data_IF_461190962892
#
_entry.id   IF_461190962892
#
_cell.length_a   1.000
_cell.length_b   1.000
_cell.length_c   1.000
_cell.angle_alpha   90.00
_cell.angle_beta   90.00
_cell.angle_gamma   90.00
#
_symmetry.space_group_name_H-M   'P 1'
#
loop_
_entity.id
_entity.type
_entity.pdbx_description
1 polymer ?
#
# COMPACT_ATOMS: atom_id res chain seq x y z
N UNK A 1 3.26 27.52 13.27
CA UNK A 1 3.01 26.59 14.96
C UNK A 1 3.63 24.76 14.93
N UNK A 2 4.06 24.89 15.71
CA UNK A 2 5.43 23.32 15.71
C UNK A 2 4.53 23.27 17.27
N UNK A 3 4.64 21.44 16.63
CA UNK A 3 4.45 20.77 18.54
C UNK A 3 5.87 20.25 18.69
N UNK A 4 6.13 20.58 20.06
CA UNK A 4 8.12 20.24 20.28
C UNK A 4 7.78 19.01 21.18
N UNK A 5 8.34 17.46 20.68
CA UNK A 5 7.77 16.44 21.70
C UNK A 5 9.57 16.31 22.09
N UNK A 6 9.97 16.56 23.09
CA UNK A 6 11.38 16.71 24.09
C UNK A 6 11.13 15.31 24.66
N UNK A 7 12.49 14.55 24.59
CA UNK A 7 12.66 13.39 25.23
C UNK A 7 14.29 13.76 25.64
N UNK A 8 14.46 13.25 27.41
CA UNK A 8 15.52 14.01 28.24
C UNK A 8 16.44 12.33 28.02
N UNK A 9 17.85 12.39 28.19
CA UNK A 9 18.36 11.28 28.77
C UNK A 9 19.20 11.77 29.56
N UNK A 10 20.04 10.90 30.41
CA UNK A 10 21.56 11.03 30.97
C UNK A 10 22.50 11.36 30.06
N UNK A 11 22.58 10.04 29.27
CA UNK A 11 23.92 10.24 28.31
C UNK A 11 23.01 10.11 26.91
N UNK A 12 23.30 9.95 25.94
CA UNK A 12 23.20 9.80 24.58
C UNK A 12 24.21 9.26 23.74
N UNK A 13 23.94 7.96 23.37
CA UNK A 13 25.38 6.82 22.67
C UNK A 13 24.91 7.79 21.29
N UNK A 14 26.19 8.14 20.87
CA UNK A 14 25.92 8.63 19.49
C UNK A 14 27.05 8.04 18.68
N UNK A 15 26.36 6.45 17.68
CA UNK A 15 26.79 5.78 17.32
C UNK A 15 26.97 6.34 15.21
N UNK A 16 28.31 6.28 14.65
CA UNK A 16 28.40 6.60 13.44
C UNK A 16 28.25 8.04 13.45
N UNK A 17 28.16 8.69 13.45
CA UNK A 17 27.28 10.24 13.87
C UNK A 17 25.72 10.41 14.11
N UNK A 18 25.04 9.53 14.33
CA UNK A 18 23.41 9.10 14.65
C UNK A 18 23.07 9.17 16.07
N UNK A 19 22.63 9.76 16.89
CA UNK A 19 21.61 9.97 17.84
C UNK A 19 20.42 8.89 17.96
N UNK A 20 20.17 7.96 17.95
CA UNK A 20 18.84 6.63 18.08
C UNK A 20 18.29 6.67 19.00
N UNK A 21 16.81 6.89 19.16
CA UNK A 21 15.65 6.52 19.68
C UNK A 21 14.85 6.34 19.61
N UNK A 22 14.42 4.71 20.31
CA UNK A 22 13.47 4.13 20.17
C UNK A 22 11.85 5.25 20.14
N UNK A 23 11.29 4.82 19.24
CA UNK A 23 9.83 5.22 19.58
C UNK A 23 9.00 4.10 19.59
N UNK A 24 7.58 4.63 20.13
CA UNK A 24 6.82 3.53 19.82
C UNK A 24 5.38 3.82 18.16
N UNK A 25 5.29 2.60 17.70
CA UNK A 25 4.27 2.61 16.42
C UNK A 25 3.55 3.76 16.89
N UNK A 26 2.64 3.37 17.53
CA UNK A 26 1.25 4.40 17.81
C UNK A 26 1.49 5.94 17.90
N UNK A 27 2.97 6.14 17.95
CA UNK A 27 2.98 7.59 18.73
C UNK A 27 3.72 8.08 17.37
N UNK A 28 4.69 7.51 16.12
CA UNK A 28 4.44 7.75 14.83
C UNK A 28 3.63 7.44 13.98
N UNK A 29 2.66 6.37 13.74
CA UNK A 29 1.62 6.90 13.52
C UNK A 29 0.11 8.09 13.55
N UNK A 30 0.07 8.58 15.29
CA UNK A 30 -0.29 9.67 14.96
C UNK A 30 0.22 10.94 14.66
N UNK A 31 1.90 10.89 14.28
CA UNK A 31 2.63 12.09 13.64
C UNK A 31 2.42 11.96 12.37
N UNK A 32 2.60 10.82 11.47
CA UNK A 32 2.43 10.79 10.27
C UNK A 32 1.11 11.48 9.67
N UNK A 33 -0.50 11.07 10.44
CA UNK A 33 -1.46 11.67 10.83
C UNK A 33 -1.76 13.17 10.71
N UNK A 34 -0.63 13.91 11.67
CA UNK A 34 -0.74 15.33 12.39
C UNK A 34 -0.21 15.97 11.20
N UNK A 35 -1.21 16.86 10.74
CA UNK A 35 -1.08 18.06 10.00
C UNK A 35 0.20 19.23 10.20
N UNK A 36 0.23 19.11 12.22
CA UNK A 36 0.82 20.17 13.12
C UNK A 36 2.40 19.81 12.66
N UNK A 37 3.58 20.44 11.88
CA UNK A 37 5.03 19.91 11.93
C UNK A 37 5.19 19.61 13.78
N UNK A 38 5.53 18.14 13.96
CA UNK A 38 6.13 17.08 15.02
C UNK A 38 7.60 16.96 15.13
N UNK A 39 8.11 18.07 15.53
CA UNK A 39 9.60 18.09 16.01
C UNK A 39 9.77 17.13 17.50
N UNK A 40 10.85 16.32 17.04
CA UNK A 40 11.23 15.08 18.40
C UNK A 40 12.55 16.28 18.60
N UNK A 41 12.84 16.36 19.83
CA UNK A 41 14.13 16.77 20.69
C UNK A 41 14.65 16.27 21.33
N UNK A 42 15.97 15.80 21.52
CA UNK A 42 16.90 14.86 22.31
C UNK A 42 17.55 15.88 23.10
N UNK A 43 17.48 15.62 24.37
CA UNK A 43 18.26 16.60 25.18
C UNK A 43 18.86 15.13 26.24
N UNK A 44 20.55 15.74 26.10
CA UNK A 44 21.70 15.23 26.94
C UNK A 44 21.65 16.13 28.13
N UNK A 45 21.37 15.33 29.33
CA UNK A 45 21.79 16.17 30.52
C UNK A 45 23.15 16.24 31.11
N UNK A 46 23.87 14.82 30.71
CA UNK A 46 25.45 15.51 30.91
C UNK A 46 26.16 16.40 30.17
N UNK A 47 25.95 16.77 28.58
CA UNK A 47 26.43 17.42 28.13
C UNK A 47 26.16 18.29 27.96
N UNK A 48 24.67 18.52 28.08
CA UNK A 48 23.12 19.77 28.09
C UNK A 48 23.38 19.95 26.70
N UNK A 49 23.73 18.94 25.26
CA UNK A 49 23.25 19.26 24.28
C UNK A 49 21.69 18.42 23.98
N UNK A 50 21.56 19.31 22.78
CA UNK A 50 20.63 18.86 22.06
C UNK A 50 20.39 18.86 20.54
N UNK A 51 19.09 17.67 19.98
CA UNK A 51 19.63 17.95 18.59
C UNK A 51 17.99 17.18 18.64
N UNK A 52 17.52 17.71 17.14
CA UNK A 52 16.38 17.69 16.79
C UNK A 52 16.12 16.55 15.24
N UNK A 53 14.84 16.52 14.99
CA UNK A 53 14.10 15.85 13.73
C UNK A 53 12.69 16.54 14.05
N UNK A 54 12.63 16.86 12.77
CA UNK A 54 11.10 16.83 11.85
C UNK A 54 10.76 15.17 11.75
N UNK A 55 9.58 14.93 12.34
CA UNK A 55 9.24 13.61 12.67
C UNK A 55 8.52 12.68 11.07
N UNK A 56 7.64 13.88 11.01
CA UNK A 56 7.35 13.46 9.71
C UNK A 56 7.75 13.37 8.47
N UNK A 57 8.45 14.29 8.04
CA UNK A 57 10.04 14.41 7.05
C UNK A 57 10.58 12.95 6.96
N UNK A 58 11.22 12.51 8.01
CA UNK A 58 11.71 11.84 8.61
C UNK A 58 11.33 9.96 8.17
N UNK A 59 9.85 10.08 8.48
CA UNK A 59 8.75 8.77 8.47
C UNK A 59 8.77 9.04 6.64
N UNK A 60 8.48 10.01 6.20
CA UNK A 60 8.96 10.12 5.03
C UNK A 60 9.79 9.76 4.14
N UNK A 61 10.69 10.16 4.44
CA UNK A 61 12.32 10.30 3.56
C UNK A 61 12.99 8.80 3.80
N UNK A 62 12.24 7.81 5.17
CA UNK A 62 13.65 6.68 5.48
C UNK A 62 12.62 5.58 4.84
N UNK A 63 11.23 5.96 4.19
CA UNK A 63 10.31 4.46 3.75
C UNK A 63 9.77 3.99 5.10
N UNK A 64 9.70 3.80 6.28
CA UNK A 64 9.42 3.63 7.19
C UNK A 64 7.88 3.54 7.66
N UNK A 65 7.18 3.93 6.42
CA UNK A 65 5.69 3.68 6.45
C UNK A 65 5.10 2.10 6.47
N UNK A 66 5.99 1.16 5.59
CA UNK A 66 5.24 0.19 5.76
C UNK A 66 5.58 -0.55 7.54
N UNK A 67 6.44 -0.35 7.64
CA UNK A 67 7.06 -0.67 8.83
C UNK A 67 5.77 -0.49 10.04
N UNK A 68 5.69 0.91 9.88
CA UNK A 68 4.71 1.82 10.97
C UNK A 68 3.30 0.73 11.08
N UNK A 69 2.67 0.75 9.79
CA UNK A 69 1.60 -0.48 10.07
C UNK A 69 1.57 -1.85 10.30
N UNK A 70 2.55 -2.39 9.82
CA UNK A 70 2.85 -3.77 10.17
C UNK A 70 3.08 -4.07 11.59
N UNK A 71 1.76 -4.67 11.95
CA UNK A 71 1.56 -5.50 13.77
C UNK A 71 2.24 -6.73 13.37
N UNK A 72 2.86 -7.13 12.92
CA UNK A 72 4.07 -8.82 13.31
C UNK A 72 5.07 -8.25 13.32
N UNK A 73 5.47 -7.06 13.12
CA UNK A 73 6.68 -6.78 13.52
C UNK A 73 7.30 -5.86 15.25
N UNK A 74 7.98 -5.45 15.50
CA UNK A 74 8.63 -4.41 16.60
C UNK A 74 7.31 -3.31 17.11
N UNK A 75 7.01 -4.08 18.00
CA UNK A 75 6.44 -2.41 18.62
C UNK A 75 6.79 -1.19 18.39
N UNK A 76 8.16 -0.97 18.09
CA UNK A 76 8.97 0.32 18.00
C UNK A 76 9.63 0.36 16.77
N UNK A 77 10.19 1.70 16.59
CA UNK A 77 10.96 2.06 15.48
C UNK A 77 11.84 2.73 16.03
N UNK A 78 12.99 2.72 15.72
CA UNK A 78 14.32 3.28 16.02
C UNK A 78 14.50 4.86 14.81
N UNK A 79 14.12 5.64 15.68
CA UNK A 79 14.11 7.47 14.87
C UNK A 79 16.05 7.43 15.07
N UNK A 80 16.14 7.85 13.97
CA UNK A 80 18.05 8.14 13.28
C UNK A 80 18.58 9.81 13.26
N UNK A 81 19.07 9.98 14.31
CA UNK A 81 18.92 11.58 14.27
C UNK A 81 20.12 12.10 13.73
N UNK A 82 20.75 13.39 13.00
CA UNK A 82 22.31 13.23 12.52
C UNK A 82 22.62 13.94 13.69
N UNK A 83 24.14 13.85 14.24
CA UNK A 83 24.40 14.62 15.17
C UNK A 83 24.72 16.02 14.75
N UNK A 84 24.80 16.39 13.35
CA UNK A 84 24.77 17.52 13.16
C UNK A 84 23.13 18.36 12.92
N UNK A 85 22.68 17.31 13.34
CA UNK A 85 21.52 18.33 13.70
C UNK A 85 20.83 18.83 15.22
N UNK A 86 22.29 19.98 15.60
CA UNK A 86 21.73 20.92 16.49
C UNK A 86 20.64 21.48 16.87
N UNK A 87 19.43 21.41 17.86
CA UNK A 87 18.16 21.98 18.27
C UNK A 87 18.61 23.78 18.03
N UNK A 88 19.86 23.96 18.92
CA UNK A 88 19.70 25.62 19.00
C UNK A 88 20.05 25.99 17.34
N UNK A 89 21.21 25.52 17.21
CA UNK A 89 21.46 25.90 15.25
C UNK A 89 20.15 26.11 14.78
N UNK A 90 19.31 24.77 14.38
CA UNK A 90 18.06 24.62 14.29
C UNK A 90 17.11 25.84 14.35
N UNK A 91 16.72 26.38 15.60
CA UNK A 91 16.47 27.49 15.34
C UNK A 91 16.22 28.26 14.97
N UNK A 92 17.89 29.17 13.95
CA UNK A 92 18.36 29.98 13.58
C UNK A 92 17.90 29.22 11.97
N UNK A 93 17.69 28.56 11.63
CA UNK A 93 17.81 28.08 9.86
C UNK A 93 17.06 27.23 9.64
N UNK A 94 16.43 25.77 10.08
CA UNK A 94 15.89 25.16 9.27
C UNK A 94 14.42 24.89 10.29
N UNK A 95 14.31 25.65 10.88
CA UNK A 95 12.77 25.01 12.24
C UNK A 95 12.28 26.29 11.57
N UNK A 96 12.58 27.32 11.37
CA UNK A 96 11.94 28.63 10.32
C UNK A 96 10.91 28.17 9.32
N UNK A 97 11.45 27.80 8.32
CA UNK A 97 10.80 27.38 7.14
C UNK A 97 9.80 25.78 7.83
N UNK A 98 10.37 25.13 8.87
CA UNK A 98 9.10 24.02 9.26
C UNK A 98 8.09 24.90 9.76
N UNK A 99 8.12 26.29 10.58
CA UNK A 99 7.53 26.55 11.45
C UNK A 99 6.01 27.56 10.64
N UNK A 100 6.74 27.95 9.09
CA UNK A 100 6.03 28.98 8.09
C UNK A 100 5.20 27.89 7.27
N UNK A 101 5.28 26.52 7.16
CA UNK A 101 4.84 25.61 6.13
C UNK A 101 5.34 25.93 4.60
N UNK A 102 6.59 26.91 4.31
CA UNK A 102 6.88 26.86 3.22
C UNK A 102 8.21 25.51 2.40
N UNK A 103 7.80 24.48 2.86
CA UNK A 103 8.42 23.73 2.27
C UNK A 103 8.29 22.21 1.69
N UNK A 104 8.76 21.55 1.03
CA UNK A 104 8.07 20.12 -0.34
C UNK A 104 7.26 19.44 0.73
N UNK A 105 7.94 19.10 2.18
CA UNK A 105 7.23 17.90 2.82
C UNK A 105 5.86 18.62 3.08
N UNK A 106 5.71 19.80 3.66
CA UNK A 106 4.64 20.08 4.32
C UNK A 106 3.71 20.12 2.78
N UNK A 107 3.80 21.04 1.58
CA UNK A 107 3.26 20.64 0.75
C UNK A 107 2.88 19.15 0.09
N UNK A 108 3.80 18.29 -0.01
CA UNK A 108 3.15 16.84 0.26
C UNK A 108 1.98 16.37 1.23
N UNK A 109 2.53 16.50 2.67
CA UNK A 109 1.33 16.19 3.82
C UNK A 109 0.05 16.84 3.45
N UNK A 110 0.01 18.20 2.53
CA UNK A 110 -1.32 18.95 2.44
C UNK A 110 -1.90 18.42 1.37
N UNK A 111 -1.40 17.99 0.16
CA UNK A 111 -1.70 17.23 -1.15
C UNK A 111 -1.98 15.93 -0.93
N UNK A 112 -1.40 14.63 -0.38
CA UNK A 112 -1.55 13.50 0.49
C UNK A 112 -3.34 13.62 1.02
N UNK A 113 -3.06 14.82 2.14
CA UNK A 113 -4.52 14.95 2.87
C UNK A 113 -5.76 14.92 1.93
N UNK A 114 -5.46 16.07 1.33
CA UNK A 114 -6.36 16.38 0.05
C UNK A 114 -6.86 14.92 -1.06
N UNK A 115 -5.70 14.71 -1.31
CA UNK A 115 -6.29 13.44 -2.41
C UNK A 115 -7.11 12.03 -1.65
N UNK A 116 -6.55 12.56 -0.19
CA UNK A 116 -6.96 11.50 0.93
C UNK A 116 -8.58 12.20 0.84
N UNK A 117 -8.80 13.07 0.76
CA UNK A 117 -10.48 13.35 1.12
C UNK A 117 -11.16 13.52 0.12
N UNK A 118 -10.56 13.80 -1.00
CA UNK A 118 -10.95 13.33 -2.63
C UNK A 118 -11.59 12.22 -2.70
N UNK A 119 -10.75 11.08 -2.42
CA UNK A 119 -10.90 9.82 -2.29
C UNK A 119 -12.30 9.68 -1.58
N UNK A 120 -12.55 10.34 -0.32
CA UNK A 120 -13.56 9.58 0.19
C UNK A 120 -14.69 10.39 0.13
N UNK A 121 -14.65 11.77 -0.61
CA UNK A 121 -15.70 12.40 -1.43
C UNK A 121 -16.24 11.91 -2.84
N UNK A 122 -15.56 10.53 -3.35
CA UNK A 122 -15.61 9.87 -4.55
C UNK A 122 -15.52 11.04 -5.80
N UNK A 123 -15.20 11.95 -5.58
CA UNK A 123 -14.77 13.11 -6.34
C UNK A 123 -13.13 12.27 -7.35
N UNK A 124 -13.32 11.34 -8.34
CA UNK A 124 -12.28 10.98 -9.01
C UNK A 124 -11.53 11.50 -9.48
N UNK A 125 -11.75 12.77 -10.21
CA UNK A 125 -10.86 13.48 -11.03
C UNK A 125 -10.29 14.31 -10.43
N UNK A 126 -10.63 14.87 -9.37
CA UNK A 126 -9.55 15.44 -8.03
C UNK A 126 -8.73 14.53 -7.63
N UNK A 127 -9.05 13.33 -7.25
CA UNK A 127 -8.71 11.85 -6.48
C UNK A 127 -7.12 12.05 -7.51
N UNK A 128 -7.70 11.71 -9.06
CA UNK A 128 -6.65 11.27 -10.27
C UNK A 128 -5.64 12.51 -9.97
N UNK A 129 -5.68 13.45 -10.30
CA UNK A 129 -5.50 14.64 -10.60
C UNK A 129 -4.03 14.94 -9.38
N UNK A 130 -5.05 14.80 -8.28
CA UNK A 130 -3.95 14.91 -6.50
C UNK A 130 -2.82 13.63 -6.78
N UNK A 131 -3.10 13.08 -7.26
CA UNK A 131 -2.31 11.43 -6.65
C UNK A 131 -1.22 11.72 -8.10
N UNK A 132 -1.75 11.87 -9.26
CA UNK A 132 -0.47 11.69 -10.22
C UNK A 132 -0.12 13.35 -9.98
N UNK A 133 0.64 14.25 -9.16
CA UNK A 133 1.05 15.14 -8.75
C UNK A 133 1.78 14.97 -7.81
N UNK A 134 1.01 14.05 -6.96
CA UNK A 134 1.74 13.29 -5.85
C UNK A 134 2.81 13.06 -6.19
N UNK A 135 3.16 12.03 -7.31
CA UNK A 135 4.03 11.33 -8.06
C UNK A 135 5.07 12.24 -8.32
N UNK A 136 5.23 13.69 -8.54
CA UNK A 136 6.07 14.53 -8.57
C UNK A 136 6.59 15.19 -7.30
N UNK A 137 6.01 14.91 -6.60
CA UNK A 137 7.04 15.39 -5.01
C UNK A 137 7.87 14.29 -4.33
N UNK A 138 7.73 13.24 -5.06
CA UNK A 138 8.56 11.92 -4.66
C UNK A 138 10.44 12.46 -4.10
N UNK A 139 10.67 12.00 -3.23
CA UNK A 139 12.54 11.55 -3.17
C UNK A 139 12.20 10.09 -4.50
N UNK A 140 12.90 9.59 -4.75
CA UNK A 140 12.67 8.68 -5.44
C UNK A 140 12.83 7.12 -4.69
N UNK A 141 12.74 7.03 -3.51
CA UNK A 141 12.94 5.55 -2.89
C UNK A 141 11.22 5.52 -2.06
N UNK A 142 10.28 6.39 -2.16
CA UNK A 142 9.26 6.21 -1.34
C UNK A 142 7.93 4.98 -2.33
N UNK A 143 8.08 3.94 -2.07
CA UNK A 143 7.33 2.94 -2.10
C UNK A 143 5.59 3.54 -1.47
N UNK A 144 4.78 3.75 -2.65
CA UNK A 144 3.33 4.72 -2.47
C UNK A 144 2.20 3.73 -1.42
N UNK A 145 2.44 2.74 -0.57
CA UNK A 145 1.75 2.25 0.75
C UNK A 145 1.01 2.75 1.31
N UNK A 146 0.95 3.89 1.35
CA UNK A 146 -0.06 5.15 1.81
C UNK A 146 -1.47 4.86 1.11
N UNK A 147 -1.11 5.10 -0.28
CA UNK A 147 -2.37 5.23 -1.31
C UNK A 147 -2.92 3.53 -1.58
N UNK A 148 -1.61 3.03 -2.05
CA UNK A 148 -2.83 1.78 -1.79
C UNK A 148 -3.35 0.96 -0.68
N UNK A 149 -3.10 1.39 0.24
CA UNK A 149 -3.42 1.19 1.59
C UNK A 149 -4.53 1.78 2.02
N UNK A 150 -4.80 3.08 1.57
CA UNK A 150 -6.22 3.68 1.32
C UNK A 150 -7.06 3.31 0.82
N UNK A 151 -6.53 2.90 -0.83
CA UNK A 151 -7.66 1.96 -2.04
C UNK A 151 -7.93 0.89 -1.09
N UNK A 152 -7.20 -0.48 -0.69
CA UNK A 152 -7.40 -1.46 0.06
C UNK A 152 -8.37 -1.45 0.86
N UNK A 153 -7.94 -0.56 1.85
CA UNK A 153 -8.79 -0.12 3.12
C UNK A 153 -10.34 0.36 2.31
N UNK A 154 -10.58 1.32 1.47
CA UNK A 154 -11.86 1.57 0.85
C UNK A 154 -12.49 0.22 0.05
N UNK A 155 -11.54 -0.21 -0.37
CA UNK A 155 -12.02 -1.80 -0.74
C UNK A 155 -12.77 -2.72 0.31
N UNK A 156 -12.03 -2.84 1.08
CA UNK A 156 -12.47 -3.43 2.51
C UNK A 156 -13.53 -3.09 3.10
N UNK A 157 -13.95 -2.02 3.09
CA UNK A 157 -14.86 -0.99 3.63
C UNK A 157 -15.96 -1.06 3.14
N UNK A 158 -16.04 -0.77 1.67
CA UNK A 158 -17.24 -0.83 0.46
C UNK A 158 -17.62 -2.60 0.69
N UNK A 159 -16.41 -3.49 1.11
CA UNK A 159 -17.14 -4.93 0.91
C UNK A 159 -18.27 -5.54 -0.10
N UNK A 160 -19.37 -5.72 0.06
CA UNK A 160 -20.22 -6.75 -0.73
C UNK A 160 -21.08 -5.42 -1.20
N UNK A 161 -20.88 -4.11 -1.15
CA UNK A 161 -20.84 -3.15 -1.96
C UNK A 161 -20.28 -2.32 -2.80
N UNK A 162 -19.11 -3.29 -3.22
CA UNK A 162 -18.18 -3.03 -3.83
C UNK A 162 -18.90 -3.53 -5.37
N UNK A 163 -19.76 -4.36 -5.58
CA UNK A 163 -20.50 -5.56 -6.74
C UNK A 163 -21.50 -3.95 -7.15
N UNK A 164 -21.78 -3.73 -8.34
CA UNK A 164 -22.69 -3.13 -9.38
C UNK A 164 -23.10 -1.61 -8.23
N UNK A 165 -22.34 -1.30 -7.75
CA UNK A 165 -22.80 0.33 -7.24
C UNK A 165 -22.03 1.44 -7.73
N UNK A 166 -22.27 2.45 -8.41
CA UNK A 166 -21.70 3.65 -8.48
C UNK A 166 -19.82 3.97 -7.91
N UNK A 167 -20.52 3.51 -6.37
CA UNK A 167 -19.31 3.91 -5.50
C UNK A 167 -18.01 2.80 -5.77
N UNK A 168 -18.76 1.35 -5.97
CA UNK A 168 -18.08 0.12 -5.95
C UNK A 168 -17.39 0.59 -7.20
N UNK A 169 -17.64 0.61 -8.43
CA UNK A 169 -17.20 1.05 -9.68
C UNK A 169 -16.58 1.74 -9.80
N UNK A 170 -16.45 2.97 -9.00
CA UNK A 170 -15.08 3.90 -9.41
C UNK A 170 -14.04 3.46 -8.17
N UNK A 171 -14.17 2.95 -7.08
CA UNK A 171 -12.88 2.12 -6.50
C UNK A 171 -12.40 1.54 -7.31
N UNK A 172 -13.67 0.51 -7.50
CA UNK A 172 -12.97 -0.51 -8.58
C UNK A 172 -11.89 -0.31 -9.74
N UNK A 173 -12.30 0.71 -10.71
CA UNK A 173 -11.48 1.46 -11.84
C UNK A 173 -10.02 2.33 -11.02
N UNK A 174 -10.22 2.82 -9.73
CA UNK A 174 -8.96 3.43 -9.13
C UNK A 174 -8.10 2.17 -8.46
N UNK A 175 -8.60 1.35 -8.60
CA UNK A 175 -7.15 0.05 -8.03
C UNK A 175 -7.00 -0.46 -9.31
N UNK A 176 -7.96 -0.84 -10.22
CA UNK A 176 -7.35 -1.01 -11.86
C UNK A 176 -6.40 -0.70 -12.27
N UNK A 177 -6.47 1.16 -12.53
CA UNK A 177 -5.66 1.94 -13.13
C UNK A 177 -4.26 1.75 -12.17
N UNK A 178 -4.61 2.18 -10.74
CA UNK A 178 -3.02 1.99 -9.96
C UNK A 178 -2.07 0.84 -9.97
N UNK A 179 -2.67 -0.90 -10.01
CA UNK A 179 -2.24 -1.54 -10.44
C UNK A 179 -1.86 -2.01 -12.14
N UNK A 180 -2.35 -0.75 -13.45
CA UNK A 180 -1.67 -0.83 -14.06
C UNK A 180 -0.37 0.04 -14.42
N UNK A 181 -0.17 0.78 -13.52
CA UNK A 181 1.10 1.74 -13.36
C UNK A 181 2.03 1.56 -12.23
N UNK A 182 1.24 0.65 -11.56
CA UNK A 182 2.10 0.28 -10.24
C UNK A 182 2.47 -0.85 -9.47
N UNK A 183 1.72 -2.02 -10.38
CA UNK A 183 1.37 -3.51 -9.97
C UNK A 183 2.90 -3.68 -9.33
N UNK A 184 4.03 -3.65 -10.05
CA UNK A 184 5.29 -4.04 -9.52
C UNK A 184 5.70 -3.57 -8.16
N UNK A 185 5.04 -2.97 -7.09
CA UNK A 185 5.12 -2.44 -6.02
C UNK A 185 4.16 -3.21 -5.25
N UNK A 186 3.20 -4.01 -5.47
CA UNK A 186 2.16 -4.99 -4.90
C UNK A 186 3.19 -5.80 -4.16
N UNK A 187 2.84 -6.51 -2.54
CA UNK A 187 3.15 -7.69 -1.95
C UNK A 187 2.26 -8.16 -1.98
N UNK A 188 2.54 -9.87 -1.68
CA UNK A 188 1.67 -10.82 -1.50
C UNK A 188 0.97 -10.65 -0.58
N UNK A 189 1.03 -10.03 0.53
CA UNK A 189 -0.11 -9.97 1.64
C UNK A 189 -0.94 -8.42 1.28
N UNK A 190 -0.37 -7.60 0.19
CA UNK A 190 -1.44 -6.52 -0.62
C UNK A 190 -2.57 -7.30 -1.17
N UNK A 191 -1.86 -8.39 -2.09
CA UNK A 191 -2.83 -9.06 -2.57
C UNK A 191 -3.61 -9.53 -2.14
N UNK A 192 -3.17 -10.59 -1.33
CA UNK A 192 -4.52 -11.55 -0.26
C UNK A 192 -5.25 -10.40 -0.01
N UNK A 193 -4.96 -9.24 0.75
CA UNK A 193 -5.65 -8.14 1.26
C UNK A 193 -6.96 -7.45 0.18
N UNK A 194 -6.51 -7.60 -1.25
CA UNK A 194 -7.28 -7.36 -2.03
C UNK A 194 -8.24 -8.39 -2.57
N UNK A 195 -7.65 -9.59 -2.49
CA UNK A 195 -8.54 -11.33 -3.39
C UNK A 195 -9.40 -11.64 -2.37
N UNK A 196 -8.74 -11.86 -0.83
CA UNK A 196 -9.64 -12.90 0.39
C UNK A 196 -10.66 -11.67 0.47
N UNK A 197 -11.73 -12.44 0.83
CA UNK A 197 -12.90 -11.81 1.76
C UNK A 197 -13.69 -13.02 2.55
N UNK A 198 -13.20 -12.82 4.09
CA UNK A 198 -13.48 -14.35 4.83
C UNK A 198 -13.12 -15.23 4.22
N UNK A 199 -13.93 -16.40 4.14
CA UNK A 199 -13.72 -17.71 3.46
C UNK A 199 -14.06 -17.83 2.23
N UNK A 200 -14.17 -16.71 1.37
CA UNK A 200 -14.49 -16.93 -0.06
C UNK A 200 -13.33 -15.46 -0.38
N UNK A 201 -14.10 -15.32 -2.05
CA UNK A 201 -13.21 -14.42 -2.33
C UNK A 201 -13.69 -12.97 -3.19
N UNK A 202 -13.06 -11.82 -3.26
CA UNK A 202 -13.09 -10.79 -4.09
C UNK A 202 -13.47 -11.09 -5.77
N UNK A 203 -14.23 -10.88 -6.41
CA UNK A 203 -14.74 -10.66 -7.49
C UNK A 203 -13.59 -9.72 -8.06
N UNK A 204 -13.61 -8.08 -7.83
CA UNK A 204 -12.99 -6.75 -7.80
C UNK A 204 -11.29 -7.38 -7.69
N UNK A 205 -11.22 -8.36 -6.73
CA UNK A 205 -9.65 -8.73 -6.10
C UNK A 205 -8.90 -10.11 -7.33
N UNK A 206 -10.09 -11.01 -8.03
CA UNK A 206 -9.53 -11.53 -9.32
C UNK A 206 -9.79 -10.56 -10.45
N UNK A 207 -9.92 -9.73 -10.88
CA UNK A 207 -10.06 -9.01 -11.87
C UNK A 207 -8.83 -8.17 -11.33
N UNK A 208 -8.27 -7.76 -10.06
CA UNK A 208 -6.78 -7.16 -9.85
C UNK A 208 -5.76 -7.52 -10.36
N UNK A 209 -6.39 -9.39 -9.90
CA UNK A 209 -5.06 -10.42 -10.41
C UNK A 209 -4.87 -10.56 -11.77
N UNK A 210 -6.05 -10.55 -12.38
CA UNK A 210 -5.74 -10.58 -13.88
C UNK A 210 -5.17 -9.78 -14.87
N UNK A 211 -5.00 -8.30 -14.05
CA UNK A 211 -4.28 -7.59 -14.38
C UNK A 211 -2.65 -7.89 -14.23
N UNK A 212 -2.39 -7.80 -12.80
CA UNK A 212 -1.28 -8.11 -12.59
C UNK A 212 -0.24 -9.27 -13.27
N UNK A 213 -1.08 -10.53 -13.68
CA UNK A 213 -0.65 -11.44 -14.55
C UNK A 213 -0.60 -11.19 -15.95
N UNK A 214 -1.43 -10.19 -16.54
CA UNK A 214 -1.27 -9.53 -17.89
C UNK A 214 0.25 -8.44 -18.18
N UNK A 215 0.57 -8.18 -16.97
CA UNK A 215 0.82 -6.58 -16.89
C UNK A 215 2.38 -6.36 -15.97
N UNK A 216 2.24 -7.33 -15.09
CA UNK A 216 3.71 -7.90 -14.54
C UNK A 216 4.14 -9.18 -14.23
N UNK A 217 4.56 -9.72 -14.78
CA UNK A 217 4.81 -11.56 -14.75
C UNK A 217 6.01 -11.53 -13.90
N UNK A 218 7.17 -11.07 -14.31
CA UNK A 218 8.14 -10.75 -13.53
C UNK A 218 7.64 -11.11 -12.54
N UNK A 219 7.08 -9.64 -11.47
CA UNK A 219 7.09 -9.16 -10.29
C UNK A 219 5.95 -10.21 -9.75
N UNK A 220 4.94 -10.94 -10.30
CA UNK A 220 3.76 -11.66 -9.81
C UNK A 220 3.98 -13.36 -9.65
N UNK A 221 5.17 -13.70 -10.23
CA UNK A 221 5.67 -14.77 -10.34
C UNK A 221 7.09 -14.70 -9.16
N UNK A 222 7.62 -13.53 -8.13
CA UNK A 222 8.51 -13.26 -7.50
C UNK A 222 7.63 -13.55 -6.19
N UNK A 223 6.18 -13.20 -6.11
CA UNK A 223 5.11 -13.28 -4.97
C UNK A 223 5.11 -15.04 -4.66
N UNK A 224 5.10 -15.94 -5.22
CA UNK A 224 4.96 -16.99 -4.77
C UNK A 224 3.35 -17.34 -4.32
N UNK A 225 2.78 -16.75 -5.50
CA UNK A 225 1.27 -16.48 -4.99
C UNK A 225 0.38 -18.20 -5.01
N UNK A 226 1.15 -18.98 -5.75
CA UNK A 226 0.42 -20.74 -5.36
C UNK A 226 0.47 -21.16 -4.13
N UNK A 227 1.62 -21.02 -3.28
CA UNK A 227 1.94 -21.22 -2.31
C UNK A 227 1.34 -20.23 -1.11
N UNK A 228 1.48 -18.91 -1.56
CA UNK A 228 0.46 -18.27 -0.89
C UNK A 228 -0.86 -18.61 -0.45
N UNK A 229 -1.58 -19.34 -1.74
CA UNK A 229 -3.47 -19.45 -1.32
C UNK A 229 -3.47 -20.73 -1.50
N UNK A 230 -2.60 -21.94 -1.23
CA UNK A 230 -2.52 -23.35 -1.23
C UNK A 230 -3.71 -24.03 -0.23
N UNK A 231 -3.54 -23.28 1.26
CA UNK A 231 -4.07 -23.49 2.08
C UNK A 231 -5.48 -22.38 2.42
N UNK A 232 -5.07 -21.80 1.18
CA UNK A 232 -7.18 -20.76 1.15
C UNK A 232 -8.14 -21.63 1.59
N UNK A 233 -9.21 -21.08 2.16
CA UNK A 233 -10.48 -21.81 2.41
C UNK A 233 -11.43 -22.10 0.96
N UNK A 234 -11.14 -20.75 0.02
CA UNK A 234 -11.97 -21.24 -1.07
C UNK A 234 -11.02 -21.68 -2.06
N UNK A 235 -10.53 -22.76 -2.62
CA UNK A 235 -9.75 -23.45 -3.49
C UNK A 235 -9.70 -22.92 -4.61
N UNK A 236 -10.25 -22.08 -5.08
CA UNK A 236 -10.91 -21.39 -6.63
C UNK A 236 -9.67 -20.37 -6.77
N UNK A 237 -9.25 -19.78 -5.78
CA UNK A 237 -8.17 -18.75 -5.91
C UNK A 237 -6.74 -19.76 -5.93
N UNK A 238 -6.01 -20.55 -5.23
CA UNK A 238 -5.49 -21.34 -6.22
C UNK A 238 -5.23 -21.70 -7.04
N UNK A 239 -6.30 -22.31 -7.52
CA UNK A 239 -6.55 -22.91 -8.82
C UNK A 239 -6.27 -21.76 -9.25
N UNK A 240 -7.23 -20.72 -9.95
CA UNK A 240 -6.41 -19.18 -10.33
C UNK A 240 -5.47 -19.15 -10.86
N UNK A 241 -4.16 -19.19 -9.90
CA UNK A 241 -3.09 -18.48 -9.83
C UNK A 241 -2.32 -19.75 -10.35
N UNK A 242 -2.35 -21.07 -10.12
CA UNK A 242 -2.14 -22.05 -10.83
C UNK A 242 -2.28 -21.86 -12.13
N UNK A 243 -3.34 -21.92 -12.65
CA UNK A 243 -3.61 -21.88 -14.03
C UNK A 243 -3.30 -20.39 -15.01
N UNK A 244 -3.20 -19.08 -14.22
CA UNK A 244 -2.59 -18.07 -14.86
C UNK A 244 -0.89 -18.18 -14.59
N UNK A 245 -0.01 -18.86 -13.64
CA UNK A 245 1.20 -19.10 -13.94
C UNK A 245 1.52 -20.19 -14.65
N UNK A 246 0.13 -21.13 -15.32
CA UNK A 246 1.07 -22.02 -16.29
C UNK A 246 0.73 -21.25 -17.59
N UNK A 247 -0.03 -20.76 -17.53
CA UNK A 247 -0.03 -20.21 -19.39
C UNK A 247 0.20 -18.39 -19.04
N UNK A 248 1.26 -17.76 -18.10
CA UNK A 248 1.61 -16.28 -18.39
C UNK A 248 1.77 -15.66 -19.59
N UNK A 249 2.36 -15.97 -20.64
CA UNK A 249 2.66 -15.27 -22.17
C UNK A 249 1.26 -15.47 -22.70
N UNK A 250 0.18 -15.82 -22.13
CA UNK A 250 -1.20 -15.59 -22.63
C UNK A 250 -2.15 -14.90 -22.10
N UNK A 251 -2.46 -13.37 -22.61
CA UNK A 251 -3.59 -12.86 -22.05
C UNK A 251 -4.37 -13.25 -21.57
N UNK A 252 -5.59 -12.90 -20.78
CA UNK A 252 -6.87 -13.05 -20.79
C UNK A 252 -7.86 -12.25 -22.18
N UNK A 253 -8.79 -12.59 -22.52
CA UNK A 253 -9.13 -13.86 -22.25
C UNK A 253 -8.17 -15.20 -22.89
N UNK A 254 -7.51 -15.57 -23.63
CA UNK A 254 -6.77 -16.39 -24.44
C UNK A 254 -6.52 -17.37 -23.87
N UNK A 255 -6.18 -17.36 -22.21
CA UNK A 255 -5.83 -18.68 -21.66
C UNK A 255 -7.12 -19.50 -21.52
N UNK A 256 -8.13 -18.94 -21.72
CA UNK A 256 -9.57 -19.97 -21.54
C UNK A 256 -9.68 -21.02 -22.15
N UNK A 257 -9.29 -20.86 -23.34
CA UNK A 257 -8.84 -21.71 -24.75
C UNK A 257 -8.22 -22.63 -24.92
N UNK A 258 -7.26 -23.02 -23.48
CA UNK A 258 -5.68 -24.30 -23.42
C UNK A 258 -6.65 -24.92 -23.24
N UNK A 259 -6.15 -26.25 -23.60
CA UNK A 259 -6.35 -27.84 -23.46
C UNK A 259 -6.33 -28.60 -21.94
N UNK A 260 -5.70 -28.00 -21.32
CA UNK A 260 -5.52 -28.11 -19.85
C UNK A 260 -5.37 -26.78 -19.14
N UNK A 261 -6.59 -26.96 -18.54
CA UNK A 261 -7.77 -26.45 -17.29
C UNK A 261 -7.38 -26.86 -16.18
N UNK A 262 -6.98 -28.06 -15.72
CA UNK A 262 -6.88 -29.14 -14.55
C UNK A 262 -6.12 -28.90 -13.26
N UNK A 263 -6.61 -28.45 -12.30
CA UNK A 263 -5.87 -28.42 -11.21
C UNK A 263 -5.66 -29.21 -10.72
N UNK A 264 -4.94 -30.40 -9.81
CA UNK A 264 -5.75 -31.42 -9.05
C UNK A 264 -7.45 -31.92 -9.38
N UNK A 265 -7.81 -31.97 -8.28
CA UNK A 265 -9.43 -31.90 -8.53
C UNK A 265 -10.73 -30.81 -9.23
N UNK A 266 -10.01 -29.83 -9.97
CA UNK A 266 -10.87 -28.88 -9.82
C UNK A 266 -10.34 -28.92 -11.68
N UNK A 267 -11.43 -28.19 -12.66
CA UNK A 267 -11.62 -27.84 -14.06
C UNK A 267 -12.62 -26.87 -14.09
N UNK A 268 -12.80 -26.30 -14.90
CA UNK A 268 -13.82 -25.57 -15.77
C UNK A 268 -14.51 -26.48 -16.33
N UNK A 269 -15.65 -26.23 -16.09
CA UNK A 269 -17.21 -26.53 -17.03
C UNK A 269 -17.77 -25.48 -18.15
N UNK A 270 -17.34 -25.06 -19.16
CA UNK A 270 -18.07 -24.27 -19.87
C UNK A 270 -19.31 -24.73 -20.65
N UNK A 271 -19.74 -25.52 -20.41
CA UNK A 271 -20.67 -26.28 -21.24
C UNK A 271 -21.88 -25.62 -21.51
N UNK A 272 -22.16 -25.17 -22.17
CA UNK A 272 -23.84 -24.37 -22.55
C UNK A 272 -23.53 -23.10 -22.15
N UNK A 273 -22.56 -22.52 -21.88
CA UNK A 273 -22.04 -21.17 -21.40
C UNK A 273 -21.47 -20.07 -22.54
N UNK A 274 -22.16 -19.47 -23.13
CA UNK A 274 -21.31 -17.91 -23.76
C UNK A 274 -20.19 -17.14 -23.01
N UNK A 275 -19.15 -18.06 -22.59
CA UNK A 275 -17.63 -17.13 -22.30
C UNK A 275 -17.76 -15.78 -22.76
N UNK A 276 -17.51 -15.26 -23.69
CA UNK A 276 -17.96 -14.04 -24.07
C UNK A 276 -18.68 -13.19 -23.50
N UNK A 277 -20.11 -13.63 -23.46
CA UNK A 277 -20.55 -12.19 -22.87
C UNK A 277 -20.18 -12.46 -21.50
N UNK A 278 -20.34 -13.61 -20.87
CA UNK A 278 -20.04 -13.84 -19.42
C UNK A 278 -18.88 -12.96 -18.64
N UNK A 279 -17.54 -12.89 -20.31
CA UNK A 279 -16.69 -12.41 -19.32
C UNK A 279 -16.32 -11.14 -19.36
N UNK A 280 -17.22 -10.60 -21.10
CA UNK A 280 -17.22 -9.17 -20.67
C UNK A 280 -17.96 -7.79 -19.50
N UNK A 281 -18.50 -8.75 -19.22
CA UNK A 281 -19.24 -8.05 -17.80
C UNK A 281 -18.07 -8.70 -16.91
N UNK A 282 -17.83 -9.43 -16.91
CA UNK A 282 -16.99 -9.95 -15.07
C UNK A 282 -15.54 -9.88 -15.39
N UNK A 283 -15.11 -9.74 -16.01
CA UNK A 283 -13.56 -10.28 -16.26
C UNK A 283 -13.26 -11.47 -16.36
N UNK A 284 -12.26 -11.84 -15.32
CA UNK A 284 -11.29 -13.37 -15.15
C UNK A 284 -11.99 -13.66 -14.10
N UNK A 285 -12.72 -13.38 -13.27
CA UNK A 285 -13.69 -13.31 -11.85
C UNK A 285 -14.74 -14.68 -12.67
N UNK A 286 -15.08 -14.18 -13.75
CA UNK A 286 -16.20 -15.39 -14.28
C UNK A 286 -15.72 -16.68 -14.27
N UNK A 287 -14.26 -17.67 -14.64
CA UNK A 287 -14.16 -18.59 -15.06
C UNK A 287 -14.32 -19.46 -13.02
N UNK A 288 -14.03 -18.68 -12.35
CA UNK A 288 -14.76 -19.12 -10.42
C UNK A 288 -15.43 -19.63 -10.69
N UNK A 289 -17.17 -19.00 -11.46
CA UNK A 289 -18.32 -19.43 -11.53
C UNK A 289 -18.53 -20.31 -12.00
N UNK A 290 -17.66 -21.40 -13.27
CA UNK A 290 -17.78 -22.24 -13.57
C UNK A 290 -16.54 -23.60 -13.65
N UNK A 291 -15.96 -23.32 -12.28
CA UNK A 291 -15.13 -24.38 -11.23
C UNK A 291 -15.88 -25.52 -11.32
N UNK A 292 -15.87 -26.99 -11.71
CA UNK A 292 -16.42 -28.17 -10.64
C UNK A 292 -15.19 -28.97 -9.97
N UNK A 293 -15.65 -29.58 -9.07
CA UNK A 293 -15.19 -30.74 -8.97
C UNK A 293 -15.17 -31.88 -10.09
N UNK A 294 -14.07 -32.07 -10.54
CA UNK A 294 -13.65 -33.41 -11.19
C UNK A 294 -13.58 -34.75 -9.90
N UNK A 295 -14.19 -35.61 -10.36
CA UNK A 295 -14.23 -36.94 -9.89
C UNK A 295 -12.56 -37.29 -9.67
#
# INVERSE_FOLDING_TARGET
>A
FIKAQIKTQQSVSIKSGKVSIPLKKSFLRYVYECRVPILLIVVSLDTEKSWYVWLQKWIIDSGNITNLYNDNASTTITVNIDEANDFASGLEREIIPISTWENGTQLYIALRDLANLSLRMYNSELSELLFGYLGKFRPSNIADEGYLNSLIEQIIELGNNLWATDQGNKVSQQLFNFIRNYGDRLTADHIAQIVIRGESYSRTGIIALGILYNEFQDHILSLNLIEKFKNFADPRVHYYCTIRERYLDLKSPGWLFEADLQVGKLKPDFTGVSIFDKWANRGDSMVLDYIVFSE
#
